data_IF_189124694895
#
_entry.id   IF_189124694895
#
_cell.length_a   1.000
_cell.length_b   1.000
_cell.length_c   1.000
_cell.angle_alpha   90.00
_cell.angle_beta   90.00
_cell.angle_gamma   90.00
#
_symmetry.space_group_name_H-M   'P 1'
#
loop_
_entity.id
_entity.type
_entity.pdbx_description
1 polymer ?
#
# COMPACT_ATOMS: atom_id res chain seq x y z
N UNK A 1 3.18 -0.51 -20.78
CA UNK A 1 2.93 0.90 -19.74
C UNK A 1 3.44 1.83 -20.10
N UNK A 2 2.25 2.71 -19.79
CA UNK A 2 2.28 4.21 -19.52
C UNK A 2 3.52 4.87 -19.19
N UNK A 3 3.98 5.94 -20.18
CA UNK A 3 4.85 6.22 -19.32
C UNK A 3 4.53 7.42 -18.52
N UNK A 4 4.46 6.96 -17.47
CA UNK A 4 3.85 7.63 -16.51
C UNK A 4 4.90 7.89 -15.27
N UNK A 5 4.83 9.06 -14.75
CA UNK A 5 6.06 9.49 -13.88
C UNK A 5 5.69 9.01 -12.25
N UNK A 6 4.59 8.23 -12.18
CA UNK A 6 3.91 7.68 -10.94
C UNK A 6 4.54 6.63 -10.93
N UNK A 7 4.36 6.10 -8.81
CA UNK A 7 5.12 4.83 -8.68
C UNK A 7 3.87 4.15 -8.00
N UNK A 8 3.99 2.91 -7.87
CA UNK A 8 3.31 1.66 -7.14
C UNK A 8 4.14 1.37 -5.35
N UNK A 9 3.44 1.70 -4.77
CA UNK A 9 3.54 1.40 -3.38
C UNK A 9 2.98 0.59 -2.89
N UNK A 10 4.20 -0.52 -2.16
CA UNK A 10 2.98 -1.65 -1.09
C UNK A 10 3.53 -0.80 0.29
N UNK A 11 2.40 -0.73 1.11
CA UNK A 11 2.92 -0.07 2.95
C UNK A 11 2.17 -1.94 3.40
N UNK A 12 2.95 -2.72 4.00
CA UNK A 12 2.18 -3.70 5.00
C UNK A 12 2.69 -3.40 6.65
N UNK A 13 2.56 -3.81 7.12
CA UNK A 13 2.41 -3.82 8.46
C UNK A 13 1.51 -5.26 9.07
N UNK A 14 1.98 -5.59 10.48
CA UNK A 14 1.12 -6.60 11.58
C UNK A 14 0.35 -5.43 11.97
N UNK A 15 -1.11 -5.70 12.27
CA UNK A 15 -2.15 -5.34 13.03
C UNK A 15 -1.72 -4.68 14.26
N UNK A 16 -1.83 -2.97 14.49
CA UNK A 16 -1.71 -2.67 15.53
C UNK A 16 -0.56 -1.93 15.09
N UNK A 17 0.30 -1.97 14.43
CA UNK A 17 1.19 -0.82 14.22
C UNK A 17 1.38 0.36 13.83
N UNK A 18 0.37 0.94 13.17
CA UNK A 18 -0.30 2.40 12.75
C UNK A 18 -0.04 2.50 11.04
N UNK A 19 -0.33 1.35 10.85
CA UNK A 19 -0.03 1.92 9.11
C UNK A 19 -0.98 2.52 8.08
N UNK A 20 -2.80 2.42 8.87
CA UNK A 20 -3.60 3.05 8.15
C UNK A 20 -3.41 4.33 8.27
N UNK A 21 -2.92 4.70 9.78
CA UNK A 21 -3.15 6.28 9.89
C UNK A 21 -2.04 6.87 9.37
N UNK A 22 -0.48 6.37 9.70
CA UNK A 22 0.42 6.98 8.45
C UNK A 22 0.22 7.26 7.04
N UNK A 23 -0.19 6.24 6.42
CA UNK A 23 -0.77 6.28 4.92
C UNK A 23 -2.08 7.52 4.78
N UNK A 24 -2.94 7.85 5.72
CA UNK A 24 -4.01 9.00 6.08
C UNK A 24 -2.97 9.71 5.81
N UNK A 25 -2.32 10.36 6.79
CA UNK A 25 -1.29 11.17 6.61
C UNK A 25 -0.57 11.69 6.01
N UNK A 26 -0.15 10.65 5.27
CA UNK A 26 0.93 10.92 3.92
C UNK A 26 -0.23 11.51 2.85
N UNK A 27 -1.30 10.91 2.47
CA UNK A 27 -2.31 11.16 1.49
C UNK A 27 -2.83 12.53 1.79
N UNK A 28 -3.13 12.97 3.39
CA UNK A 28 -3.26 14.53 3.23
C UNK A 28 -2.11 14.98 2.90
N UNK A 29 -0.81 14.52 3.55
CA UNK A 29 0.18 16.00 2.86
C UNK A 29 0.28 16.01 1.38
N UNK A 30 -0.01 14.87 0.55
CA UNK A 30 -0.25 14.79 -0.72
C UNK A 30 -0.86 15.78 -1.22
N UNK A 31 -1.98 15.41 -0.67
CA UNK A 31 -3.24 16.62 -1.37
C UNK A 31 -3.06 18.20 -1.29
N UNK A 32 -1.86 18.59 0.37
CA UNK A 32 -1.21 20.01 0.20
C UNK A 32 -0.73 20.45 -0.51
N UNK A 33 0.25 19.99 -1.48
CA UNK A 33 0.94 19.84 -2.63
C UNK A 33 2.50 20.20 -2.09
N UNK A 34 2.86 18.90 -1.17
CA UNK A 34 4.05 19.26 -0.55
C UNK A 34 4.81 17.76 -1.67
N UNK A 35 4.47 17.14 -2.47
CA UNK A 35 4.79 16.30 -3.72
C UNK A 35 5.02 16.40 -4.80
N UNK A 36 5.42 15.75 -5.90
CA UNK A 36 5.29 15.90 -7.43
C UNK A 36 4.10 15.15 -7.64
N UNK A 37 3.90 14.24 -7.40
CA UNK A 37 2.37 13.81 -8.01
C UNK A 37 1.84 13.65 -6.90
N UNK A 38 0.45 13.67 -6.73
CA UNK A 38 -0.95 13.42 -6.36
C UNK A 38 -0.94 12.33 -6.09
N UNK A 39 -1.24 11.42 -4.70
CA UNK A 39 -0.91 10.16 -4.46
C UNK A 39 -2.44 9.69 -3.50
N UNK A 40 -2.89 8.75 -4.17
CA UNK A 40 -3.80 7.53 -3.10
C UNK A 40 -3.74 6.66 -2.87
N UNK A 41 -4.41 6.02 -2.04
CA UNK A 41 -4.88 4.41 -1.77
C UNK A 41 -5.55 3.81 -2.89
N UNK A 42 -5.10 2.49 -2.86
CA UNK A 42 -5.84 2.24 -4.09
C UNK A 42 -7.07 1.54 -2.99
N UNK A 43 -8.40 0.98 -4.52
CA UNK A 43 -9.45 1.00 -3.94
C UNK A 43 -9.75 -0.65 -3.71
N UNK A 44 -9.76 -1.77 -3.07
CA UNK A 44 -9.67 -3.00 -3.49
C UNK A 44 -11.44 -3.70 -3.64
N UNK A 45 -11.39 -4.37 -3.93
CA UNK A 45 -12.70 -5.37 -4.50
C UNK A 45 -12.61 -6.07 -3.88
N UNK A 46 -14.11 -6.14 -2.75
CA UNK A 46 -14.79 -6.93 -2.10
C UNK A 46 -16.16 -7.37 -2.22
N UNK A 47 -15.97 -9.00 -1.87
CA UNK A 47 -17.40 -9.45 -1.70
C UNK A 47 -18.08 -9.47 -0.70
N UNK A 48 -17.34 -8.53 0.64
CA UNK A 48 -18.10 -8.11 1.75
C UNK A 48 -19.53 -7.27 1.16
N UNK A 49 -20.34 -7.45 2.47
CA UNK A 49 -21.39 -6.42 2.62
C UNK A 49 -20.86 -5.28 3.01
N UNK A 50 -21.32 -3.96 2.23
CA UNK A 50 -20.64 -2.96 2.73
C UNK A 50 -20.96 -2.32 4.35
N UNK A 51 -20.44 -2.21 5.17
CA UNK A 51 -20.84 -1.23 6.71
C UNK A 51 -21.85 -0.14 6.56
N UNK A 52 -21.97 0.20 8.00
CA UNK A 52 -22.73 1.30 8.04
C UNK A 52 -21.58 2.68 7.99
N UNK A 53 -22.13 3.81 6.63
CA UNK A 53 -21.14 4.37 6.36
C UNK A 53 -19.72 4.24 5.71
N UNK A 54 -19.50 2.71 4.85
CA UNK A 54 -19.13 2.47 3.77
C UNK A 54 -19.55 2.83 2.73
N UNK A 55 -18.69 3.49 1.72
CA UNK A 55 -19.42 4.03 0.35
C UNK A 55 -18.59 2.82 -1.05
N UNK A 56 -19.68 2.65 -1.61
CA UNK A 56 -18.82 1.62 -3.18
C UNK A 56 -17.92 2.73 -3.63
N UNK A 57 -16.73 2.60 -4.12
CA UNK A 57 -15.77 3.02 -5.05
C UNK A 57 -14.99 3.88 -3.96
N UNK A 58 -15.14 3.92 -2.87
CA UNK A 58 -14.26 4.83 -1.83
C UNK A 58 -13.20 4.32 -1.02
N UNK A 59 -14.15 3.15 -0.69
CA UNK A 59 -13.88 2.24 0.92
C UNK A 59 -13.27 0.74 0.29
N UNK A 60 -14.14 0.03 -0.60
CA UNK A 60 -14.09 -0.72 -1.40
C UNK A 60 -15.02 -0.69 -2.93
N UNK A 61 -14.69 -1.53 -3.47
CA UNK A 61 -15.53 -1.95 -4.81
C UNK A 61 -16.19 -3.42 -4.49
N UNK A 62 -17.37 -2.82 -3.84
CA UNK A 62 -18.29 -3.76 -3.33
C UNK A 62 -19.14 -4.88 -4.60
N UNK A 63 -18.66 -6.00 -5.00
CA UNK A 63 -18.88 -7.05 -6.10
C UNK A 63 -19.59 -8.28 -5.49
N UNK A 64 -20.63 -8.82 -6.48
CA UNK A 64 -20.81 -9.75 -5.95
C UNK A 64 -19.83 -10.97 -6.37
N UNK A 65 -19.90 -12.55 -5.41
CA UNK A 65 -19.14 -13.54 -5.32
C UNK A 65 -19.13 -13.90 -7.21
N UNK A 66 -19.91 -14.05 -7.57
CA UNK A 66 -19.79 -14.55 -9.52
C UNK A 66 -18.84 -13.46 -9.54
N UNK A 67 -19.22 -11.96 -9.78
CA UNK A 67 -18.55 -11.11 -10.37
C UNK A 67 -17.12 -11.28 -9.90
N UNK A 68 -16.76 -11.59 -8.71
CA UNK A 68 -15.08 -11.47 -8.22
C UNK A 68 -14.36 -12.61 -8.95
N UNK A 69 -15.22 -13.74 -9.06
CA UNK A 69 -14.71 -15.16 -9.66
C UNK A 69 -14.43 -14.61 -10.99
N UNK A 70 -15.61 -14.47 -11.61
CA UNK A 70 -15.11 -13.72 -13.07
C UNK A 70 -13.91 -12.84 -13.35
N UNK A 71 -13.41 -11.75 -12.52
CA UNK A 71 -12.64 -11.43 -12.43
C UNK A 71 -11.26 -12.00 -12.24
N UNK A 72 -11.30 -12.84 -11.98
CA UNK A 72 -9.93 -13.83 -11.10
C UNK A 72 -9.55 -14.41 -12.30
N UNK A 73 -11.54 -15.08 -13.35
CA UNK A 73 -10.69 -16.14 -14.23
C UNK A 73 -10.36 -15.15 -15.68
N UNK A 74 -10.23 -13.88 -15.39
CA UNK A 74 -10.02 -12.95 -16.08
C UNK A 74 -8.45 -12.42 -15.88
N UNK A 75 -7.98 -13.08 -15.22
CA UNK A 75 -6.32 -11.95 -14.54
C UNK A 75 -6.43 -10.93 -14.13
N UNK A 76 -7.57 -10.30 -13.51
CA UNK A 76 -7.66 -8.70 -13.54
C UNK A 76 -7.44 -8.43 -12.05
N UNK A 77 -6.67 -9.54 -11.39
CA UNK A 77 -6.64 -8.96 -9.88
C UNK A 77 -4.85 -8.92 -10.05
N UNK A 78 -3.80 -7.61 -9.45
CA UNK A 78 -2.41 -7.98 -8.79
C UNK A 78 -2.06 -9.51 -7.96
N UNK A 79 -3.22 -9.21 -6.89
CA UNK A 79 -3.07 -10.31 -6.03
C UNK A 79 -4.74 -10.13 -5.28
N UNK A 80 -5.06 -11.31 -4.69
CA UNK A 80 -6.65 -12.06 -4.35
C UNK A 80 -6.34 -12.92 -2.92
N UNK A 81 -7.06 -12.81 -2.28
CA UNK A 81 -7.45 -13.60 -0.96
C UNK A 81 -8.87 -13.84 -0.50
N UNK A 82 -8.84 -15.34 -0.41
CA UNK A 82 -9.88 -15.41 0.74
C UNK A 82 -9.99 -15.25 2.36
N UNK A 83 -10.35 -14.17 2.65
CA UNK A 83 -10.12 -13.99 4.39
C UNK A 83 -11.63 -14.52 4.90
N UNK A 84 -11.55 -14.97 5.85
CA UNK A 84 -13.28 -16.14 6.08
C UNK A 84 -13.73 -16.26 5.18
N UNK A 85 -15.14 -15.29 5.03
CA UNK A 85 -16.19 -16.17 3.90
C UNK A 85 -16.11 -14.93 2.67
N UNK A 86 -14.77 -13.61 2.80
CA UNK A 86 -15.56 -12.81 1.49
C UNK A 86 -14.03 -13.07 0.83
N UNK A 87 -13.92 -12.42 -0.27
CA UNK A 87 -12.93 -12.33 -1.27
C UNK A 87 -12.52 -10.94 -1.03
N UNK A 88 -11.17 -10.47 -1.47
CA UNK A 88 -10.51 -9.66 -1.35
C UNK A 88 -9.38 -9.31 -2.70
N UNK A 89 -9.37 -8.56 -3.30
CA UNK A 89 -8.43 -7.67 -4.34
C UNK A 89 -8.30 -6.49 -5.06
N UNK A 90 -7.10 -6.64 -5.49
CA UNK A 90 -6.67 -5.33 -6.10
C UNK A 90 -6.67 -5.52 -7.58
N UNK A 91 -7.26 -4.81 -8.17
CA UNK A 91 -7.32 -4.46 -9.54
C UNK A 91 -6.49 -4.23 -10.44
N UNK A 92 -5.83 -4.76 -11.36
CA UNK A 92 -4.71 -4.42 -12.19
C UNK A 92 -5.15 -2.84 -12.83
N UNK A 93 -6.60 -3.31 -13.30
CA UNK A 93 -6.78 -1.98 -14.53
C UNK A 93 -6.97 -0.64 -13.49
N UNK A 94 -7.74 -0.64 -12.62
CA UNK A 94 -7.83 0.61 -11.25
C UNK A 94 -6.25 1.08 -11.09
N UNK A 95 -5.57 0.28 -11.09
CA UNK A 95 -4.00 0.62 -10.64
C UNK A 95 -3.55 1.47 -12.03
N UNK A 96 -3.65 0.54 -12.84
CA UNK A 96 -3.24 1.42 -13.90
C UNK A 96 -3.58 2.29 -14.23
N UNK A 97 -4.83 2.54 -14.41
CA UNK A 97 -5.50 3.88 -14.40
C UNK A 97 -4.81 4.59 -13.89
N UNK A 98 -5.08 4.73 -12.88
CA UNK A 98 -4.20 6.03 -12.10
C UNK A 98 -2.69 5.82 -12.06
N UNK A 99 -1.84 5.54 -12.22
CA UNK A 99 -0.56 5.65 -12.38
C UNK A 99 -0.62 6.30 -13.84
N UNK A 100 -1.54 5.96 -14.94
CA UNK A 100 -1.38 6.57 -15.92
C UNK A 100 -1.89 8.25 -15.84
N UNK A 101 -2.66 8.33 -14.97
CA UNK A 101 -3.23 9.34 -14.63
C UNK A 101 -1.81 10.60 -14.04
N UNK A 102 -0.96 9.94 -14.10
CA UNK A 102 0.46 10.62 -12.80
C UNK A 102 0.18 10.52 -11.17
N UNK A 103 -0.59 9.79 -11.16
CA UNK A 103 -1.26 9.36 -9.36
C UNK A 103 -0.55 8.73 -8.75
N UNK A 104 0.33 8.72 -7.81
CA UNK A 104 1.36 7.82 -7.36
C UNK A 104 0.33 6.73 -6.47
N UNK A 105 -0.03 5.80 -6.51
CA UNK A 105 -0.89 4.66 -5.83
C UNK A 105 -0.24 3.79 -4.53
N UNK A 106 -0.72 3.87 -3.48
CA UNK A 106 -0.92 3.14 -2.11
C UNK A 106 -1.54 1.68 -2.38
N UNK A 107 -0.99 0.89 -1.58
CA UNK A 107 -1.58 -0.42 -1.58
C UNK A 107 -1.51 -1.12 -0.27
N UNK A 108 -3.10 -1.15 0.97
CA UNK A 108 -2.28 -1.40 2.26
C UNK A 108 -2.78 -3.14 1.83
N UNK A 109 -1.60 -3.25 1.87
CA UNK A 109 -2.09 -5.21 1.76
C UNK A 109 -0.98 -6.10 2.82
N UNK A 110 -0.84 -7.15 2.93
CA UNK A 110 0.13 -7.86 3.13
C UNK A 110 1.11 -8.35 2.78
N UNK A 111 1.90 -9.12 3.57
CA UNK A 111 3.20 -9.59 3.44
C UNK A 111 3.13 -10.80 1.95
N UNK A 112 1.72 -11.34 2.24
CA UNK A 112 1.75 -12.82 1.01
C UNK A 112 1.07 -11.88 -0.49
N UNK A 113 0.45 -10.54 -0.05
CA UNK A 113 -0.20 -9.73 -1.15
C UNK A 113 1.16 -9.19 -1.90
N UNK A 114 2.04 -8.41 -1.08
CA UNK A 114 3.30 -7.66 -1.47
C UNK A 114 3.80 -8.76 -2.21
N UNK A 115 4.02 -9.99 -1.85
CA UNK A 115 5.12 -11.15 -2.26
C UNK A 115 4.40 -11.29 -3.92
N UNK A 116 3.24 -11.23 -4.15
CA UNK A 116 2.57 -11.81 -5.30
C UNK A 116 2.69 -10.50 -6.12
N UNK A 117 2.83 -9.14 -5.89
CA UNK A 117 2.97 -8.27 -6.72
C UNK A 117 4.61 -7.64 -7.18
N UNK A 118 5.25 -8.26 -6.22
CA UNK A 118 6.65 -8.34 -6.35
C UNK A 118 7.22 -8.53 -7.33
N UNK A 119 6.59 -10.08 -7.69
CA UNK A 119 7.05 -10.98 -8.77
C UNK A 119 6.34 -10.57 -10.08
N UNK A 120 5.32 -9.91 -10.28
CA UNK A 120 4.79 -9.18 -11.60
C UNK A 120 4.87 -8.21 -11.81
N UNK A 121 5.39 -7.16 -10.84
CA UNK A 121 5.99 -5.69 -11.07
C UNK A 121 7.38 -5.75 -10.23
N UNK A 122 8.10 -5.59 -10.68
CA UNK A 122 9.44 -5.84 -9.69
C UNK A 122 9.91 -4.14 -9.43
N UNK A 123 9.75 -3.41 -10.02
CA UNK A 123 9.79 -2.02 -9.55
C UNK A 123 8.66 -1.62 -8.82
N UNK A 124 7.80 -2.32 -7.82
CA UNK A 124 6.98 -1.95 -6.71
C UNK A 124 7.84 -1.49 -5.72
N UNK A 125 7.64 -0.53 -4.79
CA UNK A 125 8.49 0.05 -4.03
C UNK A 125 8.13 -0.74 -2.62
N UNK A 126 8.55 -1.19 -2.14
CA UNK A 126 7.61 -1.97 -0.30
C UNK A 126 8.25 -1.51 0.61
N UNK A 127 7.63 -1.09 1.47
CA UNK A 127 7.63 -0.71 2.82
C UNK A 127 7.32 -1.36 3.71
N UNK A 128 7.64 -1.73 5.06
CA UNK A 128 6.90 -2.38 6.18
C UNK A 128 6.77 -1.79 7.67
N UNK A 129 6.03 -1.95 8.21
CA UNK A 129 5.84 -0.66 9.38
C UNK A 129 6.03 -1.91 10.23
N UNK A 130 6.93 -1.61 11.20
CA UNK A 130 7.50 -2.25 12.55
C UNK A 130 6.61 -1.38 13.81
N UNK A 131 5.69 -1.99 15.06
CA UNK A 131 5.97 -1.27 16.03
C UNK A 131 7.30 -1.47 16.99
N UNK A 132 7.59 -0.06 17.80
CA UNK A 132 8.50 -0.17 18.68
C UNK A 132 8.83 -0.99 19.16
N UNK A 133 7.96 -2.10 20.11
CA UNK A 133 8.26 -3.26 21.27
C UNK A 133 6.57 -3.87 21.01
N UNK A 134 7.15 -5.27 21.31
CA UNK A 134 6.12 -6.18 21.57
C UNK A 134 5.04 -5.76 22.10
N UNK A 135 5.66 -4.92 23.31
CA UNK A 135 3.96 -4.41 24.81
C UNK A 135 3.55 -3.09 24.29
N UNK A 136 4.31 -2.61 23.26
CA UNK A 136 3.40 -1.74 22.60
C UNK A 136 2.18 -1.80 21.71
N UNK A 137 2.99 -2.97 21.03
CA UNK A 137 1.81 -3.74 19.56
C UNK A 137 0.60 -3.99 20.76
N UNK A 138 1.01 -4.75 21.84
CA UNK A 138 0.09 -5.28 22.85
C UNK A 138 -1.24 -4.18 23.46
N UNK A 139 -0.13 -3.21 24.14
CA UNK A 139 -0.79 -2.06 24.56
C UNK A 139 -1.93 -1.56 23.01
N UNK A 140 -1.44 -1.46 22.13
CA UNK A 140 -2.25 -0.28 20.90
C UNK A 140 -3.69 -1.80 20.72
N UNK A 141 -3.06 -3.34 20.89
CA UNK A 141 -4.17 -4.24 20.32
C UNK A 141 -5.39 -3.97 21.20
N UNK A 142 -5.22 -3.78 22.32
CA UNK A 142 -6.26 -3.95 23.63
C UNK A 142 -6.73 -2.84 23.88
N UNK A 143 -6.51 -1.75 23.15
CA UNK A 143 -7.28 -0.35 23.55
C UNK A 143 -8.11 -0.34 22.46
N UNK A 144 -7.65 -1.01 21.10
CA UNK A 144 -8.87 -1.03 20.06
C UNK A 144 -10.25 -1.61 19.90
N UNK A 145 -10.35 -2.84 20.96
CA UNK A 145 -11.21 -3.32 21.01
C UNK A 145 -11.69 -4.14 22.52
N UNK A 146 -12.88 -4.42 22.14
CA UNK A 146 -13.51 -5.19 23.02
C UNK A 146 -13.35 -6.68 23.46
N UNK A 147 -12.13 -7.03 22.73
CA UNK A 147 -11.48 -8.43 22.45
C UNK A 147 -11.06 -8.60 24.06
N UNK A 148 -11.52 -10.23 24.32
CA UNK A 148 -11.19 -10.90 24.96
C UNK A 148 -9.99 -11.02 25.21
N UNK A 149 -8.69 -11.86 26.18
CA UNK A 149 -7.39 -11.82 26.14
C UNK A 149 -7.50 -13.11 25.20
N UNK A 150 -8.05 -14.35 24.90
CA UNK A 150 -7.61 -14.95 24.12
C UNK A 150 -7.81 -14.91 22.55
N UNK A 151 -8.67 -13.71 22.30
CA UNK A 151 -8.34 -13.50 20.85
C UNK A 151 -7.11 -12.08 20.82
N UNK A 152 -6.82 -11.64 22.11
CA UNK A 152 -5.71 -10.55 21.92
C UNK A 152 -4.42 -11.41 22.00
N UNK A 153 -4.41 -12.76 22.39
CA UNK A 153 -2.84 -13.52 22.64
C UNK A 153 -3.11 -13.87 20.56
N UNK A 154 -3.77 -14.34 20.47
CA UNK A 154 -4.36 -15.02 18.93
C UNK A 154 -3.77 -13.62 17.63
N UNK A 155 -4.32 -12.65 17.92
CA UNK A 155 -3.37 -11.52 17.36
C UNK A 155 -2.55 -11.31 17.89
N UNK A 156 -1.67 -11.23 18.65
CA UNK A 156 -0.53 -11.22 18.73
C UNK A 156 0.61 -12.35 17.98
N UNK A 157 0.44 -13.66 18.36
CA UNK A 157 0.98 -14.57 17.04
C UNK A 157 0.81 -13.87 15.67
N UNK A 158 -0.28 -14.13 15.22
CA UNK A 158 -0.34 -13.72 13.90
C UNK A 158 0.45 -12.20 13.75
N UNK A 159 0.56 -11.41 14.54
CA UNK A 159 1.29 -10.15 14.51
C UNK A 159 2.76 -10.84 14.59
N UNK A 160 3.59 -11.38 15.31
CA UNK A 160 4.46 -11.71 15.30
C UNK A 160 4.96 -12.29 13.85
N UNK A 161 4.32 -13.46 13.31
CA UNK A 161 4.51 -14.05 12.14
C UNK A 161 4.34 -13.16 10.49
N UNK A 162 3.45 -12.55 10.74
CA UNK A 162 3.60 -10.85 9.54
C UNK A 162 4.92 -10.20 10.09
N UNK A 163 5.51 -9.57 11.08
CA UNK A 163 6.78 -9.42 11.42
C UNK A 163 7.99 -10.39 10.79
N UNK A 164 7.67 -11.33 11.06
CA UNK A 164 9.03 -12.12 10.40
C UNK A 164 9.46 -12.37 8.94
N UNK A 165 8.12 -11.78 7.86
CA UNK A 165 8.39 -11.24 6.62
C UNK A 165 9.34 -9.59 6.21
N UNK A 166 9.66 -8.97 7.52
CA UNK A 166 9.74 -7.28 7.37
C UNK A 166 11.55 -7.32 6.11
N UNK A 167 11.81 -8.74 6.15
CA UNK A 167 13.08 -8.55 4.83
C UNK A 167 12.65 -8.60 3.85
N UNK A 168 11.87 -8.96 3.55
CA UNK A 168 11.24 -9.20 2.15
C UNK A 168 10.64 -7.79 1.48
N UNK A 169 10.91 -6.86 1.97
CA UNK A 169 10.62 -5.30 1.62
C UNK A 169 11.69 -4.14 1.97
N UNK A 170 11.40 -3.68 0.23
CA UNK A 170 12.67 -2.92 0.10
C UNK A 170 13.30 -1.63 1.52
N UNK A 171 11.95 -1.20 2.00
CA UNK A 171 11.86 -0.55 3.33
C UNK A 171 11.67 -1.10 4.58
N UNK A 172 12.36 -0.45 5.81
CA UNK A 172 11.58 -0.88 7.08
C UNK A 172 11.08 0.38 8.09
N UNK A 173 10.08 0.73 8.29
CA UNK A 173 9.90 1.82 9.22
C UNK A 173 9.77 1.23 10.41
N UNK A 174 10.39 1.82 11.26
CA UNK A 174 9.86 1.61 12.97
C UNK A 174 9.08 2.79 13.46
N UNK A 175 7.67 2.31 13.83
CA UNK A 175 6.73 3.43 14.20
C UNK A 175 6.69 3.51 15.75
N UNK A 176 8.03 3.93 16.20
CA UNK A 176 8.25 4.65 17.49
C UNK A 176 7.62 5.62 17.74
N UNK A 177 7.74 7.07 17.04
CA UNK A 177 7.36 8.12 16.91
C UNK A 177 6.59 8.54 15.49
N UNK A 178 5.37 9.12 15.71
CA UNK A 178 4.27 9.12 14.86
C UNK A 178 5.13 9.88 13.38
N UNK A 179 5.44 11.09 14.25
CA UNK A 179 5.90 12.69 13.22
C UNK A 179 7.09 12.04 12.35
N UNK A 180 8.09 11.12 13.33
CA UNK A 180 8.67 10.62 12.48
C UNK A 180 8.74 9.73 11.72
N UNK A 181 8.04 8.27 11.98
CA UNK A 181 7.75 7.51 10.69
C UNK A 181 7.26 7.94 9.93
N UNK A 182 6.46 9.26 9.49
CA UNK A 182 5.44 9.82 8.58
C UNK A 182 6.89 10.88 7.75
N UNK A 183 8.03 10.99 8.16
CA UNK A 183 8.81 12.04 7.82
C UNK A 183 9.70 10.85 7.08
N UNK A 184 10.14 9.54 7.74
CA UNK A 184 10.96 8.65 6.82
C UNK A 184 10.06 7.96 5.92
N UNK A 185 8.85 7.43 5.86
CA UNK A 185 7.61 7.46 4.68
C UNK A 185 7.74 8.46 3.61
N UNK A 186 7.32 9.70 3.83
CA UNK A 186 7.56 11.03 2.82
C UNK A 186 8.88 11.02 2.49
N UNK A 187 9.68 10.74 3.04
CA UNK A 187 11.45 10.79 2.19
C UNK A 187 11.36 9.80 1.41
N UNK A 188 11.36 8.35 1.57
CA UNK A 188 11.08 6.87 0.76
C UNK A 188 10.27 7.64 -0.79
N UNK A 189 9.61 8.50 -0.43
CA UNK A 189 7.95 8.74 -1.71
C UNK A 189 9.44 9.66 -2.33
N UNK A 190 9.88 10.69 -1.61
CA UNK A 190 10.68 12.01 -2.63
C UNK A 190 11.52 11.19 -2.79
N UNK A 191 12.18 10.54 -2.38
CA UNK A 191 13.58 9.58 -2.91
C UNK A 191 13.38 8.55 -4.02
N UNK A 192 12.13 8.02 -4.21
CA UNK A 192 11.72 7.15 -5.46
C UNK A 192 11.66 8.44 -6.60
N UNK A 193 10.91 9.66 -6.17
CA UNK A 193 10.36 10.26 -7.57
C UNK A 193 11.78 10.67 -8.29
N UNK A 194 13.05 11.18 -7.44
CA UNK A 194 14.13 11.26 -7.97
C UNK A 194 14.91 10.05 -8.37
N UNK A 195 14.29 8.86 -8.22
CA UNK A 195 15.37 7.77 -9.27
C UNK A 195 15.53 8.09 -10.16
N UNK A 196 16.39 7.64 -10.98
CA UNK A 196 16.71 8.05 -12.61
C UNK A 196 16.36 7.85 -13.53
N UNK A 197 15.41 6.33 -13.12
CA UNK A 197 14.06 5.75 -13.97
C UNK A 197 12.80 7.15 -14.40
N UNK A 198 12.80 7.60 -13.21
CA UNK A 198 11.76 8.70 -12.97
C UNK A 198 12.34 9.99 -13.39
N UNK A 199 13.52 10.18 -13.15
CA UNK A 199 13.82 11.56 -13.83
C UNK A 199 13.92 11.86 -15.38
N UNK A 200 14.62 10.41 -15.61
CA UNK A 200 14.23 10.19 -17.20
C UNK A 200 13.00 10.32 -17.92
N UNK A 201 11.93 9.89 -17.48
CA UNK A 201 10.73 10.00 -18.06
C UNK A 201 10.09 11.29 -17.62
N UNK A 202 10.46 12.31 -16.49
CA UNK A 202 10.54 13.94 -16.47
C UNK A 202 10.60 14.66 -17.39
N UNK A 203 12.01 14.48 -17.39
CA UNK A 203 12.95 15.09 -18.15
C UNK A 203 13.41 15.16 -19.45
N UNK A 204 12.87 13.99 -20.21
CA UNK A 204 13.34 13.19 -21.47
C UNK A 204 13.39 14.23 -22.31
N UNK A 205 13.41 15.23 -22.59
CA UNK A 205 13.41 16.52 -23.57
C UNK A 205 14.32 17.25 -23.18
N UNK A 206 14.89 17.53 -22.15
CA UNK A 206 16.31 17.91 -21.33
C UNK A 206 17.03 17.24 -21.76
N UNK A 207 17.10 15.89 -20.96
CA UNK A 207 18.65 14.98 -21.40
C UNK A 207 19.03 14.61 -22.80
N UNK A 208 17.90 14.55 -23.54
CA UNK A 208 18.53 14.44 -25.12
C UNK A 208 18.91 15.38 -25.55
N UNK A 209 18.33 16.79 -25.21
CA UNK A 209 19.27 18.31 -25.64
C UNK A 209 20.51 18.27 -24.98
N UNK A 210 20.73 17.82 -24.23
CA UNK A 210 22.00 18.05 -23.43
C UNK A 210 23.18 16.61 -23.69
N UNK A 211 22.68 15.75 -24.71
CA UNK A 211 22.99 14.53 -25.12
C UNK A 211 23.77 14.74 -26.09
N UNK A 212 23.02 15.54 -27.31
CA UNK A 212 22.83 16.03 -28.13
C UNK A 212 24.73 16.53 -28.68
N UNK A 213 25.43 16.03 -29.28
CA UNK A 213 27.00 16.16 -29.92
C UNK A 213 26.14 17.17 -31.08
N UNK A 214 26.99 18.43 -30.79
CA UNK A 214 27.09 19.26 -32.38
C UNK A 214 27.64 18.68 -33.68
#
# INVERSE_FOLDING_TARGET
MANSNASLFIVAAPSGAGKSSLISALLQRAQEGHFFNLAQLSVSHTTRQPREGEVDGVHYHFVSVDTFKDMISKDAFYEHAQVFENFYGTSKTAIADKLSEGIDVFLDIDWQGARQIKKMNPDVISIFVLPPSKDELNARLVSRGKDDSAVIESRMKQAQQEMSHYDEFDYVIVNDNFTHALDELITILKASSLSTKQQELRHKSLIKSLLKTQ
#
